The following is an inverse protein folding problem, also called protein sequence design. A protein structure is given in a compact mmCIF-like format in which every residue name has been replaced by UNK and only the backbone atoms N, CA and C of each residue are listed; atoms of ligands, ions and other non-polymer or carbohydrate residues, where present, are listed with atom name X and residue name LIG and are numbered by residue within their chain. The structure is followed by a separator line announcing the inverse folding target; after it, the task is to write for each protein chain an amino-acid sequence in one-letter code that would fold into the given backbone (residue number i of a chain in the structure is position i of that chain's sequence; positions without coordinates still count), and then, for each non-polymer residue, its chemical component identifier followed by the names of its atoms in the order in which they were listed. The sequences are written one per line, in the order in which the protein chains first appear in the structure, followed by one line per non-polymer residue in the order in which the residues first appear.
data_IF_425686503836
#
_entry.id   IF_425686503836
#
_cell.length_a   1.000
_cell.length_b   1.000
_cell.length_c   1.000
_cell.angle_alpha   90.00
_cell.angle_beta   90.00
_cell.angle_gamma   90.00
#
_symmetry.space_group_name_H-M   'P 1'
#
loop_
_entity.id
_entity.type
_entity.pdbx_description
1 polymer ?
#
# COMPACT_ATOMS: atom_id res chain seq x y z
N UNK A 1 -15.13 10.34 6.76
CA UNK A 1 -15.84 8.89 5.24
C UNK A 1 -14.30 8.58 4.70
N UNK A 2 -13.77 9.64 3.39
CA UNK A 2 -12.39 9.37 3.61
C UNK A 2 -11.12 8.52 4.11
N UNK A 3 -11.49 9.47 5.25
CA UNK A 3 -9.96 9.07 6.37
C UNK A 3 -10.20 7.89 6.74
N UNK A 4 -11.17 6.98 7.22
CA UNK A 4 -11.42 5.73 7.69
C UNK A 4 -10.79 4.82 6.76
N UNK A 5 -11.56 5.13 5.33
CA UNK A 5 -10.75 3.87 4.16
C UNK A 5 -9.44 3.52 4.16
N UNK A 6 -8.74 4.89 4.07
CA UNK A 6 -7.08 5.06 3.85
C UNK A 6 -6.21 4.60 4.86
N UNK A 7 -7.15 4.54 6.39
CA UNK A 7 -6.50 3.84 7.77
C UNK A 7 -6.89 2.28 7.68
N UNK A 8 -8.00 1.97 7.07
CA UNK A 8 -8.21 0.47 7.18
C UNK A 8 -6.96 -0.30 6.01
N UNK A 9 -6.95 0.68 4.87
CA UNK A 9 -6.19 -0.13 4.15
C UNK A 9 -4.91 -0.55 4.74
N UNK A 10 -4.54 0.82 4.99
CA UNK A 10 -2.57 0.35 5.77
C UNK A 10 -2.86 -0.17 6.91
N UNK A 11 -3.95 -0.28 7.42
CA UNK A 11 -3.73 -0.88 9.10
C UNK A 11 -4.01 -2.94 8.35
N UNK A 12 -4.60 -2.98 7.53
CA UNK A 12 -4.59 -4.61 6.29
C UNK A 12 -3.25 -5.31 5.88
N UNK A 13 -2.55 -4.08 5.21
CA UNK A 13 -1.09 -4.21 4.90
C UNK A 13 -0.50 -4.39 5.71
N UNK A 14 0.08 -3.58 6.66
CA UNK A 14 0.64 -3.90 8.26
C UNK A 14 0.26 -5.05 9.11
N UNK A 15 -1.10 -5.53 8.83
CA UNK A 15 -1.37 -7.14 9.27
C UNK A 15 -0.82 -8.35 8.94
N UNK A 16 -0.80 -8.29 7.27
CA UNK A 16 -1.10 -9.40 6.20
C UNK A 16 0.33 -9.44 5.92
N UNK A 17 1.01 -8.62 5.91
CA UNK A 17 2.80 -9.05 5.03
C UNK A 17 3.80 -7.57 5.41
N UNK A 18 3.68 -6.71 5.40
CA UNK A 18 4.85 -5.69 6.24
C UNK A 18 4.93 -4.83 7.62
N UNK A 19 5.48 -5.52 8.16
CA UNK A 19 6.03 -5.02 9.83
C UNK A 19 7.01 -4.02 9.37
N UNK A 20 6.62 -2.78 10.39
CA UNK A 20 6.48 -1.64 9.89
C UNK A 20 6.06 -0.74 11.13
N UNK A 21 6.20 0.53 10.90
CA UNK A 21 5.92 1.81 11.44
C UNK A 21 4.88 2.66 11.05
N UNK A 22 3.47 2.89 11.21
CA UNK A 22 2.80 3.80 10.53
C UNK A 22 2.96 5.00 10.84
N UNK A 23 3.18 6.16 10.01
CA UNK A 23 2.75 7.64 9.90
C UNK A 23 1.77 7.57 9.31
N UNK A 24 1.42 9.30 10.08
CA UNK A 24 0.33 9.79 9.63
C UNK A 24 0.03 11.09 9.21
N UNK A 25 -0.32 11.71 7.62
CA UNK A 25 0.05 12.97 7.47
C UNK A 25 -1.53 13.61 7.40
N UNK A 26 -1.93 14.86 7.74
CA UNK A 26 -3.32 15.21 7.15
C UNK A 26 -2.84 16.33 6.58
N UNK A 27 -3.89 16.65 5.19
CA UNK A 27 -3.54 17.95 4.44
C UNK A 27 -5.34 18.50 4.40
N UNK A 28 -5.69 19.50 4.10
CA UNK A 28 -6.93 20.29 3.52
C UNK A 28 -7.82 19.47 2.65
N UNK A 29 -7.12 18.50 1.84
CA UNK A 29 -7.71 17.74 0.93
C UNK A 29 -7.81 16.40 1.09
N UNK A 30 -7.39 16.21 1.87
CA UNK A 30 -7.01 14.23 2.40
C UNK A 30 -6.05 14.41 3.40
N UNK A 31 -5.97 12.57 3.65
CA UNK A 31 -4.75 12.31 4.73
C UNK A 31 -3.66 11.06 3.83
N UNK A 32 -2.30 11.01 4.27
CA UNK A 32 -1.79 9.92 3.58
C UNK A 32 -0.98 9.30 5.16
N UNK A 33 -0.71 7.73 4.89
CA UNK A 33 -0.42 6.80 5.81
C UNK A 33 0.36 6.56 4.88
N UNK A 34 1.66 6.33 6.17
CA UNK A 34 2.88 5.74 5.69
C UNK A 34 3.11 4.53 6.29
N UNK A 35 3.22 3.53 6.23
CA UNK A 35 4.15 2.13 6.19
C UNK A 35 5.47 2.02 5.96
N UNK A 36 6.21 2.40 7.17
CA UNK A 36 7.77 2.03 6.56
C UNK A 36 8.41 0.33 7.24
N UNK A 37 8.90 0.21 6.85
CA UNK A 37 9.42 -1.49 6.48
C UNK A 37 10.25 -1.30 7.42
N UNK A 38 10.48 -2.45 8.50
CA UNK A 38 11.89 -2.41 9.28
C UNK A 38 13.03 -3.14 8.37
N UNK A 39 12.34 -4.10 7.46
CA UNK A 39 13.50 -4.91 6.97
C UNK A 39 14.04 -4.86 5.70
N UNK A 40 13.57 -4.02 4.96
CA UNK A 40 14.10 -3.66 3.49
C UNK A 40 14.23 -2.57 2.91
N UNK A 41 13.75 -1.53 3.72
CA UNK A 41 13.85 -0.14 3.49
C UNK A 41 12.49 0.26 2.30
N UNK A 42 11.88 -0.47 2.44
CA UNK A 42 10.16 0.05 1.72
C UNK A 42 9.91 0.69 2.09
N UNK A 43 8.50 1.54 1.36
CA UNK A 43 7.72 2.77 2.22
C UNK A 43 6.16 2.18 1.65
N UNK A 44 5.19 1.90 2.03
CA UNK A 44 3.78 1.79 1.24
C UNK A 44 3.15 3.28 1.56
N UNK A 45 2.67 3.85 1.34
CA UNK A 45 2.22 5.36 1.15
C UNK A 45 0.65 4.81 0.76
N UNK A 46 -0.50 5.24 1.70
CA UNK A 46 -1.74 5.18 1.07
C UNK A 46 -2.38 6.32 1.71
N UNK A 47 -3.21 6.66 0.34
CA UNK A 47 -3.41 8.45 0.25
C UNK A 47 -4.94 8.33 0.36
N UNK A 48 -5.72 9.14 1.07
CA UNK A 48 -7.06 8.91 0.12
C UNK A 48 -7.30 10.78 0.50
N UNK A 49 -7.88 10.61 -0.76
CA UNK A 49 -7.95 12.21 -1.37
C UNK A 49 -9.37 12.40 -2.52
N UNK A 50 -10.19 13.52 -2.69
CA UNK A 50 -11.08 13.37 -3.79
C UNK A 50 -11.78 12.71 -4.01
N UNK A 51 -12.44 11.70 -3.12
CA UNK A 51 -12.99 10.27 -3.32
C UNK A 51 -12.05 9.16 -4.11
N UNK A 52 -10.80 9.18 -3.97
CA UNK A 52 -9.56 8.36 -4.13
C UNK A 52 -9.16 8.11 -3.50
N UNK A 53 -8.46 6.33 -3.00
CA UNK A 53 -7.49 6.02 -2.84
C UNK A 53 -6.18 5.72 -3.77
N UNK A 54 -4.92 5.97 -3.53
CA UNK A 54 -3.88 5.70 -3.92
C UNK A 54 -2.77 5.03 -2.75
N UNK A 55 -2.39 3.92 -3.41
CA UNK A 55 -1.20 2.79 -2.99
C UNK A 55 -0.11 2.81 -3.48
N UNK A 56 0.75 3.84 -2.90
CA UNK A 56 1.90 3.67 -3.72
C UNK A 56 3.16 2.81 -2.99
N UNK A 57 4.27 1.75 -3.73
CA UNK A 57 4.63 1.61 -2.90
C UNK A 57 6.41 1.76 -3.33
N UNK A 58 7.44 2.23 -2.58
CA UNK A 58 8.41 2.73 -2.56
C UNK A 58 9.95 2.14 -2.39
N UNK A 59 10.74 1.81 -2.79
CA UNK A 59 12.52 1.75 -2.15
C UNK A 59 12.66 2.88 -1.96
N UNK A 60 12.89 3.66 -0.86
CA UNK A 60 13.60 4.83 -0.74
C UNK A 60 14.84 4.41 -0.74
N UNK A 61 15.64 3.76 -0.58
CA UNK A 61 16.85 4.01 -0.64
C UNK A 61 17.37 3.88 -2.15
N UNK A 62 17.17 2.97 -3.39
CA UNK A 62 17.22 3.46 -4.57
C UNK A 62 16.43 4.64 -5.12
N UNK A 63 15.33 4.74 -4.94
CA UNK A 63 14.84 5.69 -6.63
C UNK A 63 13.64 6.44 -5.67
N UNK A 64 13.65 7.72 -6.07
CA UNK A 64 13.00 9.13 -5.55
C UNK A 64 11.73 8.89 -6.33
N UNK A 65 10.87 8.36 -6.66
CA UNK A 65 9.86 7.83 -7.42
C UNK A 65 8.69 6.28 -7.13
N UNK A 66 7.71 6.16 -6.96
CA UNK A 66 6.96 4.72 -6.52
C UNK A 66 6.98 3.86 -7.87
N UNK A 67 7.79 2.92 -7.15
CA UNK A 67 7.96 1.64 -8.10
C UNK A 67 6.45 1.06 -8.40
N UNK A 68 5.39 1.53 -7.72
CA UNK A 68 4.13 0.86 -7.81
C UNK A 68 2.90 1.63 -7.75
N UNK A 69 1.83 2.60 -8.43
CA UNK A 69 1.04 3.06 -7.93
C UNK A 69 -0.17 1.94 -8.06
N UNK A 70 -1.37 2.13 -7.29
CA UNK A 70 -2.54 1.53 -7.11
C UNK A 70 -3.35 2.85 -6.87
N UNK A 71 -4.82 2.52 -8.00
CA UNK A 71 -5.44 3.56 -7.87
C UNK A 71 -7.22 3.17 -7.64
N UNK A 72 -8.07 3.58 -6.72
CA UNK A 72 -9.14 2.86 -6.68
C UNK A 72 -10.16 4.41 -6.36
N UNK A 73 -11.61 3.96 -6.66
CA UNK A 73 -12.36 5.17 -6.69
C UNK A 73 -12.86 4.62 -4.82
N UNK A 74 -12.92 5.79 -3.76
CA UNK A 74 -13.40 5.35 -2.73
C UNK A 74 -14.68 4.44 -1.97
N UNK A 75 -15.52 4.82 -3.34
CA UNK A 75 -16.97 4.34 -3.17
C UNK A 75 -17.12 2.63 -3.56
N UNK A 76 -16.40 2.14 -4.39
CA UNK A 76 -16.37 1.38 -4.75
C UNK A 76 -15.39 -0.13 -4.61
N UNK A 77 -14.47 0.38 -3.62
CA UNK A 77 -13.09 -0.25 -3.34
C UNK A 77 -13.30 -1.27 -1.43
N UNK A 78 -13.05 -2.41 -2.58
CA UNK A 78 -12.86 -4.01 -1.70
C UNK A 78 -11.46 -2.96 -0.42
N UNK A 79 -11.31 -2.83 0.82
CA UNK A 79 -10.42 -3.02 1.44
C UNK A 79 -9.16 -3.97 1.20
N UNK A 80 -9.80 -5.33 1.65
CA UNK A 80 -8.96 -6.53 1.55
C UNK A 80 -8.25 -6.81 0.26
N UNK A 81 -9.26 -6.65 -0.46
CA UNK A 81 -9.11 -6.88 -2.01
C UNK A 81 -7.83 -5.98 -2.60
N UNK A 82 -7.37 -5.09 -1.62
CA UNK A 82 -6.50 -3.37 -2.58
C UNK A 82 -5.50 -3.89 -1.58
N UNK A 83 -5.51 -4.31 -0.17
CA UNK A 83 -4.51 -4.79 0.53
C UNK A 83 -3.86 -5.80 0.48
N UNK A 84 -4.31 -6.81 -0.25
CA UNK A 84 -3.93 -8.40 -0.64
C UNK A 84 -2.78 -7.46 -2.25
N UNK A 85 -3.57 -6.82 -2.55
CA UNK A 85 -2.78 -6.52 -3.84
C UNK A 85 -1.59 -5.94 -4.06
N UNK A 86 -1.83 -4.99 -2.71
CA UNK A 86 -0.59 -4.14 -2.46
C UNK A 86 0.67 -4.89 -1.84
N UNK A 87 0.29 -5.73 -0.84
CA UNK A 87 1.00 -7.41 -0.77
C UNK A 87 1.56 -7.48 -1.68
N UNK A 88 1.05 -8.30 -2.33
CA UNK A 88 1.73 -9.62 -3.48
C UNK A 88 2.75 -8.58 -4.03
N UNK A 89 2.12 -6.81 -4.48
CA UNK A 89 2.82 -6.17 -5.42
C UNK A 89 3.96 -5.68 -4.55
N UNK A 90 4.56 -5.58 -3.34
CA UNK A 90 5.26 -5.74 -2.56
C UNK A 90 6.30 -6.84 -2.49
N UNK A 91 5.54 -8.07 -2.47
CA UNK A 91 6.66 -9.57 -2.42
C UNK A 91 7.24 -9.42 -3.88
N UNK A 92 6.33 -9.39 -4.87
CA UNK A 92 7.16 -9.10 -6.45
C UNK A 92 8.76 -8.43 -6.29
N UNK A 93 8.39 -6.58 -6.10
CA UNK A 93 9.40 -6.45 -5.77
C UNK A 93 10.67 -6.51 -4.59
N UNK A 94 10.02 -7.69 -3.72
CA UNK A 94 11.18 -8.36 -3.10
C UNK A 94 11.92 -9.02 -3.86
N UNK A 95 11.07 -10.12 -4.85
CA UNK A 95 11.81 -11.46 -5.18
C UNK A 95 11.17 -12.29 -4.52
N UNK A 96 10.28 -11.99 -3.51
CA UNK A 96 9.49 -12.88 -2.71
C UNK A 96 8.58 -13.96 -3.02
N UNK A 97 8.10 -13.93 -3.99
CA UNK A 97 6.85 -14.34 -4.55
C UNK A 97 7.31 -16.23 -5.48
N UNK A 98 7.21 -17.09 -4.68
CA UNK A 98 7.51 -18.59 -5.04
C UNK A 98 6.47 -18.72 -7.07
N UNK A 99 7.24 -19.14 -7.77
CA UNK A 99 6.62 -19.91 -9.46
C UNK A 99 5.63 -20.01 -9.17
N UNK A 100 5.14 -20.75 -7.79
CA UNK A 100 3.42 -21.54 -7.33
C UNK A 100 2.42 -20.29 -7.15
N UNK A 101 2.62 -18.97 -6.92
CA UNK A 101 2.28 -17.95 -6.45
C UNK A 101 2.40 -17.14 -7.98
N UNK A 102 3.41 -17.48 -8.76
CA UNK A 102 2.94 -16.54 -9.77
C UNK A 102 1.81 -17.41 -11.07
N UNK A 103 2.13 -18.68 -11.11
CA UNK A 103 1.46 -19.92 -12.22
C UNK A 103 -0.15 -19.81 -11.78
N UNK A 104 -0.73 -19.21 -10.02
CA UNK A 104 -1.81 -19.27 -10.27
C UNK A 104 -2.71 -17.85 -10.53
N UNK A 105 -2.50 -17.41 -10.71
CA UNK A 105 -3.16 -15.90 -11.73
C UNK A 105 -2.93 -15.94 -13.18
N UNK A 106 -2.78 -16.91 -13.87
CA UNK A 106 -2.58 -17.06 -15.31
C UNK A 106 -3.88 -18.38 -15.50
#
# INVERSE_FOLDING_TARGET
MHVDIAGNVINSIAMECIDGSIERHRFSSGVRYILRSYNDGSEVHVIGKNNMIFIEIWDVNKYAFPLVVLRYKASSMDVLSAAYTACYAHELLQGKISEERMEALI
#
